data_IF_087081287609
#
_entry.id   IF_087081287609
#
_cell.length_a   1.000
_cell.length_b   1.000
_cell.length_c   1.000
_cell.angle_alpha   90.00
_cell.angle_beta   90.00
_cell.angle_gamma   90.00
#
_symmetry.space_group_name_H-M   'P 1'
#
loop_
_entity.id
_entity.type
_entity.pdbx_description
1 polymer ?
#
# COMPACT_ATOMS: atom_id res chain seq x y z
N UNK A 1 0.16 5.23 -9.11
CA UNK A 1 1.57 5.48 -9.16
C UNK A 1 2.56 4.40 -9.37
N UNK A 2 3.39 3.74 -9.57
CA UNK A 2 4.47 2.89 -9.83
C UNK A 2 5.89 2.87 -8.71
N UNK A 3 5.67 3.58 -7.78
CA UNK A 3 7.21 4.23 -7.04
C UNK A 3 7.73 2.38 -7.07
N UNK A 4 6.70 1.54 -6.64
CA UNK A 4 7.79 0.35 -6.58
C UNK A 4 8.19 -0.27 -7.53
N UNK A 5 8.22 0.24 -8.89
CA UNK A 5 9.17 0.59 -10.10
C UNK A 5 10.71 0.41 -9.81
N UNK A 6 10.52 2.21 -8.72
CA UNK A 6 12.25 2.21 -8.42
C UNK A 6 12.26 2.21 -7.13
N UNK A 7 13.22 1.53 -6.88
CA UNK A 7 13.50 1.45 -4.96
C UNK A 7 13.81 2.53 -4.32
N UNK A 8 14.58 3.29 -4.95
CA UNK A 8 14.92 4.82 -4.26
C UNK A 8 14.20 5.37 -4.42
N UNK A 9 12.94 6.10 -5.34
CA UNK A 9 11.97 7.18 -5.40
C UNK A 9 11.03 6.13 -4.14
N UNK A 10 10.83 5.16 -4.24
CA UNK A 10 10.03 4.56 -3.09
C UNK A 10 10.35 4.89 -1.71
N UNK A 11 11.48 4.59 -1.72
CA UNK A 11 12.63 4.74 -0.21
C UNK A 11 12.53 5.78 0.21
N UNK A 12 12.41 7.11 -0.58
CA UNK A 12 12.25 8.52 -0.29
C UNK A 12 10.84 8.75 -0.33
N UNK A 13 10.19 8.56 -1.13
CA UNK A 13 8.64 8.93 -0.64
C UNK A 13 7.86 8.15 0.68
N UNK A 14 8.65 7.18 1.09
CA UNK A 14 8.36 6.47 2.03
C UNK A 14 8.61 7.21 3.36
N UNK A 15 10.01 7.97 3.44
CA UNK A 15 10.80 8.63 4.37
C UNK A 15 9.78 10.67 4.44
N UNK A 16 10.01 10.89 3.62
CA UNK A 16 9.40 12.23 3.25
C UNK A 16 7.68 11.90 4.02
N UNK A 17 7.20 11.38 3.73
CA UNK A 17 5.67 10.82 4.28
C UNK A 17 6.08 10.83 5.46
N UNK A 18 6.79 9.57 6.23
CA UNK A 18 6.59 9.48 7.67
C UNK A 18 7.14 10.63 8.40
N UNK A 19 8.17 11.72 7.84
CA UNK A 19 8.75 12.92 8.12
C UNK A 19 7.46 13.94 8.48
N UNK A 20 6.97 13.99 7.77
CA UNK A 20 5.66 14.74 7.21
C UNK A 20 4.15 14.64 7.91
N UNK A 21 3.95 13.34 8.46
CA UNK A 21 2.72 12.80 9.72
C UNK A 21 3.82 12.76 10.34
N UNK A 22 4.71 12.69 10.94
CA UNK A 22 5.43 12.29 12.51
C UNK A 22 4.97 10.73 12.78
N UNK A 23 5.36 10.04 12.05
CA UNK A 23 5.06 8.56 12.12
C UNK A 23 6.28 7.94 11.89
N UNK A 24 6.27 6.64 12.49
CA UNK A 24 6.84 5.42 11.70
C UNK A 24 6.98 4.94 10.36
N UNK A 25 7.74 4.96 9.59
CA UNK A 25 8.23 4.88 8.53
C UNK A 25 7.56 3.39 8.02
N UNK A 26 7.90 2.52 8.91
CA UNK A 26 7.59 1.15 9.06
C UNK A 26 6.08 1.08 8.88
N UNK A 27 4.95 2.14 9.19
CA UNK A 27 3.67 1.94 9.01
C UNK A 27 3.34 2.52 7.53
N UNK A 28 3.98 3.52 6.95
CA UNK A 28 4.03 4.01 5.30
C UNK A 28 4.04 3.01 4.70
N UNK A 29 5.39 2.30 4.88
CA UNK A 29 5.57 0.98 4.04
C UNK A 29 4.41 -0.17 4.11
N UNK A 30 4.42 -0.06 4.97
CA UNK A 30 2.81 -1.06 5.30
C UNK A 30 1.64 -1.15 4.60
N UNK A 31 1.43 0.15 4.58
CA UNK A 31 0.00 0.54 3.93
C UNK A 31 0.22 0.50 2.59
N UNK A 32 1.69 1.15 1.87
CA UNK A 32 1.92 0.93 0.97
C UNK A 32 1.64 -0.02 0.09
N UNK A 33 2.04 -1.59 0.84
CA UNK A 33 2.58 -3.03 0.00
C UNK A 33 0.82 -3.15 0.29
N UNK A 34 0.54 -3.35 1.28
CA UNK A 34 -1.30 -3.72 1.48
C UNK A 34 -1.71 -3.36 0.30
N UNK A 35 -1.93 -1.86 0.31
CA UNK A 35 -3.02 -0.94 -0.89
C UNK A 35 -2.44 -1.61 -2.16
N UNK A 36 -1.10 -1.33 -2.40
CA UNK A 36 -0.77 -2.11 -3.53
C UNK A 36 -1.15 -4.29 -3.91
N UNK A 37 -0.57 -4.76 -2.88
CA UNK A 37 -1.52 -5.96 -3.33
C UNK A 37 -2.27 -5.86 -2.98
N UNK A 38 -3.87 -5.63 -2.84
CA UNK A 38 -4.76 -5.43 -2.96
C UNK A 38 -5.54 -5.11 -4.28
N UNK A 39 -5.27 -3.42 -4.51
CA UNK A 39 -4.92 -3.05 -6.59
C UNK A 39 -5.08 -4.32 -7.04
N UNK A 40 -3.55 -5.15 -6.95
CA UNK A 40 -3.26 -6.44 -8.57
C UNK A 40 -4.11 -7.29 -8.21
N UNK A 41 -4.48 -7.80 -6.76
CA UNK A 41 -5.65 -8.57 -6.61
C UNK A 41 -7.03 -8.11 -7.34
N UNK A 42 -7.27 -7.58 -7.20
CA UNK A 42 -8.85 -6.50 -8.11
C UNK A 42 -8.66 -6.78 -9.02
N UNK A 43 -7.44 -6.14 -9.42
CA UNK A 43 -7.64 -6.19 -11.07
C UNK A 43 -6.65 -7.54 -11.60
N UNK A 44 -6.85 -8.31 -10.76
CA UNK A 44 -6.42 -9.96 -11.55
C UNK A 44 -7.49 -10.29 -12.12
N UNK A 45 -7.14 -11.82 -12.69
CA UNK A 45 -8.42 -12.71 -12.58
C UNK A 45 -9.35 -13.21 -11.56
N UNK A 46 -8.37 -13.37 -10.75
CA UNK A 46 -9.07 -13.87 -9.58
C UNK A 46 -10.01 -12.67 -8.48
N UNK A 47 -9.47 -11.58 -9.07
CA UNK A 47 -10.29 -10.56 -8.30
C UNK A 47 -11.89 -10.34 -7.96
N UNK A 48 -12.63 -11.61 -9.04
CA UNK A 48 -14.08 -11.56 -8.84
C UNK A 48 -14.16 -12.84 -7.73
N UNK A 49 -13.39 -13.69 -7.34
CA UNK A 49 -13.85 -14.44 -6.68
C UNK A 49 -12.96 -14.37 -4.86
N UNK A 50 -12.31 -12.92 -5.13
CA UNK A 50 -11.48 -12.53 -3.82
C UNK A 50 -13.05 -11.59 -2.71
N UNK A 51 -13.01 -12.47 -1.63
CA UNK A 51 -13.57 -11.30 -0.93
C UNK A 51 -12.86 -11.22 0.49
N UNK A 52 -12.46 -9.76 0.12
CA UNK A 52 -11.70 -9.12 1.36
C UNK A 52 -12.52 -8.95 2.67
N UNK A 53 -11.88 -8.99 3.65
CA UNK A 53 -12.75 -9.47 5.18
C UNK A 53 -11.63 -8.37 5.87
N UNK A 54 -12.22 -8.24 7.01
CA UNK A 54 -11.15 -7.47 8.33
C UNK A 54 -11.76 -6.00 8.63
N UNK A 55 -10.69 -5.47 9.68
CA UNK A 55 -11.12 -4.17 10.04
C UNK A 55 -10.60 -3.19 8.83
N UNK A 56 -9.57 -3.38 8.08
CA UNK A 56 -9.10 -2.58 6.71
C UNK A 56 -10.29 -2.02 5.46
N UNK A 57 -11.21 -3.54 5.41
CA UNK A 57 -12.14 -3.44 4.23
C UNK A 57 -13.68 -2.79 5.15
N UNK A 58 -13.49 -2.27 6.61
CA UNK A 58 -14.41 -1.52 6.76
C UNK A 58 -14.26 -0.19 6.69
N UNK A 59 -13.30 0.39 6.31
CA UNK A 59 -13.02 1.45 6.20
C UNK A 59 -12.71 2.10 4.58
N UNK A 60 -13.34 1.49 4.22
CA UNK A 60 -13.42 1.75 2.08
C UNK A 60 -14.37 2.67 1.83
#
# INVERSE_FOLDING_TARGET
MNLHSNKELIQDAILATAEYLDMRDIYIEKDYWVTFALYEIFHSSIGSQAVFKGGTAGQA
#
